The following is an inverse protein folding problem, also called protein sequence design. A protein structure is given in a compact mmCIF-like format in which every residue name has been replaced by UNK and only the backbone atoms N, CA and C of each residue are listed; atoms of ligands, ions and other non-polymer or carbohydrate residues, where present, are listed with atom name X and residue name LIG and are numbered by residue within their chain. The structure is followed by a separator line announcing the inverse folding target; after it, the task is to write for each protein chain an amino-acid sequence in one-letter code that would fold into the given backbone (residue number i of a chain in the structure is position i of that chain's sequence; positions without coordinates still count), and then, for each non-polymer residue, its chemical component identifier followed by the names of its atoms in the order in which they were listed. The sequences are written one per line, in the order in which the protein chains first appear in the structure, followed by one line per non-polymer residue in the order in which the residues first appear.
data_IF_725226254916
#
_entry.id   IF_725226254916
#
_cell.length_a   1.000
_cell.length_b   1.000
_cell.length_c   1.000
_cell.angle_alpha   90.00
_cell.angle_beta   90.00
_cell.angle_gamma   90.00
#
_symmetry.space_group_name_H-M   'P 1'
#
loop_
_entity.id
_entity.type
_entity.pdbx_description
1 polymer ?
#
# COMPACT_ATOMS: atom_id res chain seq x y z
N UNK A 1 56.48 -30.16 64.83
CA UNK A 1 55.99 -30.89 64.08
C UNK A 1 55.11 -29.62 62.80
N UNK A 2 55.20 -28.96 62.00
CA UNK A 2 54.58 -28.24 60.86
C UNK A 2 53.73 -28.78 60.11
N UNK A 3 52.83 -29.41 59.74
CA UNK A 3 52.54 -29.82 58.74
C UNK A 3 52.10 -29.31 57.57
N UNK A 4 53.49 -28.45 56.93
CA UNK A 4 52.84 -28.32 55.25
C UNK A 4 52.16 -28.95 54.23
N UNK A 5 51.16 -28.41 54.67
CA UNK A 5 49.79 -28.60 53.95
C UNK A 5 50.23 -28.18 52.32
N UNK A 6 50.98 -29.20 51.31
CA UNK A 6 51.19 -29.12 49.83
C UNK A 6 50.02 -28.54 49.36
N UNK A 7 49.46 -27.23 49.23
CA UNK A 7 48.73 -26.83 47.99
C UNK A 7 49.16 -27.63 47.14
N UNK A 8 48.14 -28.56 46.67
CA UNK A 8 47.74 -28.98 45.24
C UNK A 8 46.76 -28.02 44.59
N UNK A 9 47.23 -26.94 44.28
CA UNK A 9 46.35 -25.86 43.28
C UNK A 9 45.31 -26.64 42.36
N UNK A 10 44.93 -27.58 42.50
CA UNK A 10 44.05 -28.28 41.34
C UNK A 10 43.04 -27.23 41.32
N UNK A 11 42.82 -25.83 40.69
CA UNK A 11 41.54 -25.20 40.53
C UNK A 11 40.77 -25.92 40.13
N UNK A 12 39.11 -25.63 40.58
CA UNK A 12 37.96 -26.85 40.63
C UNK A 12 37.84 -25.95 38.88
N UNK A 13 37.55 -27.26 38.11
CA UNK A 13 37.46 -26.66 37.00
C UNK A 13 36.03 -26.35 36.73
N UNK A 14 35.20 -26.51 37.74
CA UNK A 14 33.88 -25.66 37.79
C UNK A 14 33.98 -24.19 38.51
N UNK A 15 34.70 -23.73 39.16
CA UNK A 15 35.23 -22.46 39.70
C UNK A 15 35.83 -21.82 38.76
N UNK A 16 36.52 -22.28 38.23
CA UNK A 16 36.86 -21.52 37.02
C UNK A 16 36.07 -21.52 35.66
N UNK A 17 35.19 -22.26 35.53
CA UNK A 17 34.65 -22.19 34.27
C UNK A 17 33.02 -21.57 34.90
N UNK A 18 32.74 -20.84 36.19
CA UNK A 18 31.99 -20.18 36.53
C UNK A 18 32.96 -18.66 36.31
N UNK A 19 33.65 -18.72 37.31
CA UNK A 19 34.42 -16.87 36.79
C UNK A 19 34.44 -17.02 35.80
N UNK A 20 34.61 -18.01 34.67
CA UNK A 20 34.86 -17.48 33.18
C UNK A 20 33.58 -17.09 32.39
N UNK A 21 32.45 -17.39 33.31
CA UNK A 21 31.39 -17.63 32.85
C UNK A 21 30.38 -15.87 33.29
N UNK A 22 31.19 -15.45 34.45
CA UNK A 22 30.93 -14.13 35.07
C UNK A 22 31.69 -12.96 33.93
N UNK A 23 33.08 -13.36 33.35
CA UNK A 23 33.95 -12.28 32.64
C UNK A 23 33.31 -12.76 31.40
N UNK A 24 32.23 -13.05 30.79
CA UNK A 24 31.52 -12.85 29.48
C UNK A 24 31.50 -11.60 29.03
N UNK A 25 30.95 -10.71 29.80
CA UNK A 25 30.77 -9.61 29.42
C UNK A 25 32.10 -8.92 28.89
N UNK A 26 33.11 -9.06 29.38
CA UNK A 26 34.50 -8.27 29.17
C UNK A 26 35.35 -9.64 27.82
N UNK A 27 34.62 -10.39 27.22
CA UNK A 27 34.81 -11.28 25.99
C UNK A 27 35.08 -10.23 24.66
N UNK A 28 35.76 -10.44 23.74
CA UNK A 28 36.31 -9.59 22.05
C UNK A 28 34.73 -10.43 21.65
N UNK A 29 34.23 -9.39 20.87
CA UNK A 29 33.32 -9.63 19.74
C UNK A 29 33.46 -10.92 18.82
N UNK A 30 34.64 -10.87 18.11
CA UNK A 30 34.79 -12.66 17.86
C UNK A 30 34.55 -14.01 18.66
N UNK A 31 35.62 -13.68 20.09
CA UNK A 31 35.30 -14.76 21.16
C UNK A 31 33.14 -15.32 21.65
N UNK A 32 32.96 -13.95 21.62
CA UNK A 32 31.56 -13.86 21.67
C UNK A 32 30.85 -14.91 20.66
N UNK A 33 30.80 -14.06 19.06
CA UNK A 33 30.38 -14.85 17.88
C UNK A 33 30.51 -15.91 17.99
N UNK A 34 31.86 -16.98 18.16
CA UNK A 34 32.94 -18.02 18.86
C UNK A 34 31.70 -19.01 19.80
N UNK A 35 31.61 -18.37 20.54
CA UNK A 35 30.86 -19.14 21.95
C UNK A 35 29.07 -19.33 21.60
N UNK A 36 28.56 -18.49 20.70
CA UNK A 36 27.29 -18.65 20.34
C UNK A 36 27.16 -19.54 19.15
N UNK A 37 28.06 -19.59 18.10
CA UNK A 37 28.27 -20.98 17.32
C UNK A 37 28.53 -22.06 18.27
N UNK A 38 29.38 -22.17 18.73
CA UNK A 38 29.41 -23.37 19.50
C UNK A 38 28.13 -24.15 20.48
N UNK A 39 27.55 -22.97 21.16
CA UNK A 39 26.01 -23.14 21.58
C UNK A 39 25.35 -23.46 20.26
N UNK A 40 25.55 -23.39 19.01
CA UNK A 40 24.19 -23.96 18.28
C UNK A 40 24.41 -25.49 18.17
N UNK A 41 25.55 -26.40 18.59
CA UNK A 41 26.05 -27.49 18.13
C UNK A 41 25.39 -28.38 19.53
N UNK A 42 25.30 -27.24 20.49
CA UNK A 42 25.10 -28.13 21.75
C UNK A 42 23.71 -27.21 22.54
N UNK A 43 22.95 -27.29 22.02
CA UNK A 43 21.50 -26.42 22.17
C UNK A 43 21.02 -27.05 23.20
N UNK A 44 20.12 -27.96 23.43
CA UNK A 44 19.94 -28.45 24.79
C UNK A 44 20.56 -27.99 25.95
N UNK A 45 21.77 -28.59 26.25
CA UNK A 45 22.98 -28.52 27.45
C UNK A 45 22.90 -27.25 27.30
N UNK A 46 23.51 -26.15 26.26
CA UNK A 46 23.63 -24.83 26.38
C UNK A 46 21.92 -23.92 27.12
N UNK A 47 21.57 -24.57 26.81
CA UNK A 47 20.19 -24.03 27.39
C UNK A 47 20.18 -23.70 28.72
N UNK A 48 20.47 -25.24 29.30
CA UNK A 48 20.14 -25.42 31.10
C UNK A 48 21.36 -25.00 31.59
N UNK A 49 22.09 -24.35 30.87
CA UNK A 49 23.56 -23.80 31.71
C UNK A 49 23.33 -22.41 31.97
N UNK A 50 22.43 -21.52 31.34
CA UNK A 50 22.28 -20.15 31.48
C UNK A 50 23.53 -19.11 31.04
N UNK A 51 24.60 -20.26 29.96
CA UNK A 51 25.42 -19.71 29.81
C UNK A 51 25.20 -19.00 27.87
N UNK A 52 24.03 -19.41 27.23
CA UNK A 52 23.43 -18.88 26.56
C UNK A 52 22.84 -17.45 26.30
N UNK A 53 22.43 -17.85 27.20
CA UNK A 53 21.56 -16.50 28.09
C UNK A 53 22.27 -15.19 28.21
N UNK A 54 23.95 -15.66 28.79
CA UNK A 54 24.41 -14.80 29.65
C UNK A 54 25.15 -14.05 28.00
N UNK A 55 25.88 -14.88 27.02
CA UNK A 55 26.37 -14.64 25.91
C UNK A 55 25.11 -13.61 24.94
N UNK A 56 24.12 -14.34 25.03
CA UNK A 56 23.06 -13.01 24.00
C UNK A 56 22.63 -11.99 24.68
N UNK A 57 23.05 -11.60 26.30
CA UNK A 57 22.14 -10.49 26.97
C UNK A 57 23.80 -9.26 26.98
N UNK A 58 24.87 -9.94 26.71
CA UNK A 58 26.20 -9.49 26.38
C UNK A 58 26.47 -8.77 24.70
N UNK A 59 25.87 -9.75 23.84
CA UNK A 59 25.92 -9.72 22.60
C UNK A 59 24.40 -8.33 22.15
N UNK A 60 23.35 -8.51 22.80
CA UNK A 60 22.50 -7.46 22.73
C UNK A 60 22.46 -5.93 23.41
N UNK A 61 23.56 -6.45 24.70
CA UNK A 61 23.91 -5.19 25.29
C UNK A 61 24.92 -4.39 24.45
N UNK A 62 25.95 -5.02 23.87
CA UNK A 62 26.86 -4.46 22.71
C UNK A 62 26.15 -3.33 22.01
N UNK A 63 25.07 -4.30 20.81
CA UNK A 63 24.22 -3.79 19.91
C UNK A 63 23.66 -2.58 20.42
N UNK A 64 23.11 -2.53 21.44
CA UNK A 64 22.25 -1.23 21.93
C UNK A 64 23.11 -0.34 21.99
N UNK A 65 24.54 -0.29 23.09
CA UNK A 65 25.51 0.58 23.10
C UNK A 65 26.20 1.21 21.91
N UNK A 66 25.81 0.17 21.02
CA UNK A 66 26.84 0.77 19.36
C UNK A 66 25.49 1.88 18.67
N UNK A 67 24.03 1.45 19.07
CA UNK A 67 22.88 2.24 18.37
C UNK A 67 22.76 3.33 19.17
N UNK A 68 23.19 3.68 20.26
CA UNK A 68 23.00 4.79 21.61
C UNK A 68 24.21 5.72 20.95
N UNK A 69 25.43 5.05 20.92
CA UNK A 69 26.55 5.91 20.92
C UNK A 69 26.73 6.68 19.73
N UNK A 70 25.13 7.17 19.19
CA UNK A 70 24.94 7.86 18.03
C UNK A 70 23.82 9.23 18.35
N UNK A 71 24.81 9.83 18.79
CA UNK A 71 23.75 11.42 18.90
C UNK A 71 24.76 12.61 18.47
N UNK A 72 24.71 13.08 16.96
CA UNK A 72 24.93 14.54 16.62
C UNK A 72 26.70 14.95 16.35
N UNK A 73 26.97 15.31 15.09
CA UNK A 73 28.51 15.89 15.11
C UNK A 73 27.78 17.58 15.90
N UNK A 74 27.91 17.71 17.04
CA UNK A 74 27.91 19.06 17.62
C UNK A 74 28.90 18.71 18.85
N UNK A 75 29.64 18.74 18.62
CA UNK A 75 30.71 19.54 20.36
C UNK A 75 31.01 20.58 19.28
N UNK A 76 30.45 22.15 19.57
CA UNK A 76 31.07 23.13 19.27
C UNK A 76 31.95 22.94 19.92
N UNK A 77 32.96 23.15 19.68
CA UNK A 77 34.19 23.89 20.03
C UNK A 77 34.31 25.23 20.57
N UNK A 78 33.73 25.56 21.27
CA UNK A 78 34.32 27.52 21.16
C UNK A 78 35.41 27.91 20.61
N UNK A 79 35.39 28.45 19.57
CA UNK A 79 36.49 29.13 19.20
C UNK A 79 36.31 29.28 17.60
N UNK A 80 35.73 29.93 16.70
CA UNK A 80 36.24 31.17 15.63
C UNK A 80 35.22 31.59 15.03
N UNK A 81 34.99 32.89 14.86
CA UNK A 81 34.06 33.20 14.12
C UNK A 81 34.20 33.10 12.51
N UNK A 82 33.38 32.80 11.87
CA UNK A 82 33.73 32.52 10.53
C UNK A 82 32.42 32.48 9.18
N UNK A 83 31.71 33.22 9.23
CA UNK A 83 30.61 33.72 8.23
C UNK A 83 30.65 32.77 7.06
N UNK A 84 29.99 31.91 6.48
CA UNK A 84 30.48 31.71 5.47
C UNK A 84 28.53 30.25 4.76
N UNK A 85 28.81 30.89 4.01
CA UNK A 85 27.20 30.22 3.40
C UNK A 85 27.37 28.24 3.10
N UNK A 86 26.26 28.10 3.48
CA UNK A 86 25.53 27.18 3.03
C UNK A 86 25.56 26.98 1.58
N UNK A 87 26.01 25.33 1.24
CA UNK A 87 25.39 24.88 -0.30
C UNK A 87 25.63 23.33 0.39
N UNK A 88 24.07 22.75 -0.41
CA UNK A 88 23.56 21.51 0.46
C UNK A 88 24.86 20.13 -0.69
N UNK A 89 25.88 19.39 0.08
CA UNK A 89 26.06 18.25 -0.88
C UNK A 89 26.01 17.11 0.28
N UNK A 90 25.82 17.66 1.69
CA UNK A 90 26.09 16.23 2.56
C UNK A 90 24.97 14.89 2.87
N UNK A 91 23.71 15.26 2.73
CA UNK A 91 22.74 14.88 2.96
C UNK A 91 22.52 12.89 3.01
N UNK A 92 23.69 13.05 1.92
CA UNK A 92 23.78 11.27 1.14
C UNK A 92 24.48 10.20 1.86
N UNK A 93 26.02 11.09 1.48
CA UNK A 93 26.50 10.56 2.77
C UNK A 93 26.94 10.11 4.24
N UNK A 94 26.01 11.04 4.89
CA UNK A 94 25.89 11.30 6.39
C UNK A 94 24.81 9.84 6.69
N UNK A 95 23.61 9.67 6.03
CA UNK A 95 22.81 8.58 5.59
C UNK A 95 23.44 7.17 5.65
N UNK A 96 24.16 7.71 4.37
CA UNK A 96 24.98 6.41 4.29
C UNK A 96 26.18 5.55 5.48
N UNK A 97 26.88 6.55 5.65
CA UNK A 97 27.82 6.22 6.89
C UNK A 97 26.94 5.91 8.37
N UNK A 98 25.62 6.62 8.42
CA UNK A 98 25.16 6.09 9.45
C UNK A 98 24.18 4.42 9.46
N UNK A 99 23.74 4.63 7.92
CA UNK A 99 23.37 3.13 7.77
C UNK A 99 24.31 1.99 7.63
N UNK A 100 25.74 2.28 7.03
CA UNK A 100 26.85 1.51 7.43
C UNK A 100 26.96 0.77 8.89
N UNK A 101 26.68 1.90 9.76
CA UNK A 101 27.26 1.70 11.03
C UNK A 101 25.93 1.53 11.78
N UNK A 102 24.90 1.12 11.28
CA UNK A 102 23.43 0.41 11.87
C UNK A 102 23.72 -1.18 11.26
N UNK A 103 24.75 -1.46 10.00
CA UNK A 103 24.41 -2.87 9.95
C UNK A 103 25.82 -3.35 9.78
N UNK A 104 26.78 -3.14 10.49
CA UNK A 104 28.29 -3.72 10.85
C UNK A 104 28.25 -5.27 10.90
N UNK A 105 26.93 -5.72 12.23
CA UNK A 105 26.76 -6.90 12.49
C UNK A 105 26.13 -7.80 11.59
N UNK A 106 25.64 -7.17 10.39
CA UNK A 106 24.38 -8.42 9.81
C UNK A 106 25.18 -9.18 9.33
N UNK A 107 26.34 -9.25 8.54
CA UNK A 107 27.66 -10.30 8.60
C UNK A 107 27.37 -11.58 9.39
N UNK A 108 27.70 -10.87 10.40
CA UNK A 108 28.39 -11.59 11.28
C UNK A 108 27.43 -12.74 12.17
N UNK A 109 26.19 -12.28 12.11
CA UNK A 109 24.80 -12.72 12.43
C UNK A 109 24.37 -13.34 11.66
N UNK A 110 24.29 -13.36 10.37
CA UNK A 110 23.64 -14.05 8.64
C UNK A 110 24.23 -15.48 9.16
N UNK A 111 25.15 -16.27 9.95
CA UNK A 111 25.80 -17.57 9.67
C UNK A 111 24.62 -18.29 11.17
N UNK A 112 24.04 -17.10 11.70
CA UNK A 112 23.03 -18.06 12.97
C UNK A 112 22.25 -18.77 12.26
N UNK A 113 21.90 -20.07 12.94
CA UNK A 113 20.69 -20.90 12.98
C UNK A 113 19.25 -20.15 13.13
N UNK A 114 18.40 -20.64 12.65
CA UNK A 114 17.08 -19.51 12.96
C UNK A 114 16.45 -19.37 14.11
N UNK A 115 16.93 -20.61 15.22
CA UNK A 115 16.08 -20.31 17.05
C UNK A 115 17.06 -19.19 17.52
N UNK A 116 18.56 -19.62 17.25
CA UNK A 116 19.62 -18.38 17.93
C UNK A 116 19.22 -17.35 17.28
N UNK A 117 18.92 -16.93 16.00
CA UNK A 117 18.45 -15.51 15.52
C UNK A 117 16.50 -15.16 16.15
N UNK A 118 16.00 -16.09 16.45
CA UNK A 118 14.89 -15.84 16.71
C UNK A 118 15.22 -15.35 18.79
N UNK A 119 15.92 -15.82 19.18
CA UNK A 119 16.38 -15.51 20.79
C UNK A 119 17.05 -14.20 20.63
N UNK A 120 18.04 -14.06 19.72
CA UNK A 120 18.56 -12.28 19.47
C UNK A 120 17.48 -11.66 19.37
N UNK A 121 16.35 -12.00 18.48
CA UNK A 121 15.82 -11.10 17.79
C UNK A 121 14.92 -10.60 19.05
N UNK A 122 14.16 -11.77 20.03
CA UNK A 122 13.40 -11.08 20.64
C UNK A 122 14.02 -10.41 22.31
N UNK A 123 15.47 -10.60 22.38
CA UNK A 123 16.30 -10.08 23.51
C UNK A 123 16.18 -8.61 22.72
N UNK A 124 16.57 -8.34 21.40
CA UNK A 124 16.68 -6.59 20.76
C UNK A 124 15.44 -6.43 20.92
N UNK A 125 14.03 -6.60 20.84
CA UNK A 125 13.27 -6.04 20.86
C UNK A 125 12.36 -5.74 22.85
N UNK A 126 12.98 -6.83 23.70
CA UNK A 126 12.41 -6.54 25.42
C UNK A 126 13.35 -5.67 25.28
N UNK A 127 14.79 -5.02 24.60
CA UNK A 127 15.70 -3.78 25.54
C UNK A 127 15.51 -2.78 24.35
N UNK A 128 14.42 -2.37 23.33
CA UNK A 128 13.12 -1.50 23.03
C UNK A 128 14.32 -1.14 21.67
N UNK A 129 15.38 -1.93 20.87
CA UNK A 129 16.03 -1.21 19.95
C UNK A 129 15.12 -1.17 18.34
N UNK A 130 15.47 -0.57 17.73
CA UNK A 130 15.24 -0.10 16.88
C UNK A 130 14.69 -1.22 15.69
N UNK A 131 13.28 -1.10 15.60
CA UNK A 131 12.41 -2.15 14.96
C UNK A 131 12.72 -1.84 13.36
N UNK A 132 12.86 -1.06 13.12
CA UNK A 132 12.94 -0.73 11.31
C UNK A 132 14.39 -1.55 11.37
N UNK A 133 15.94 -1.24 12.02
CA UNK A 133 17.00 -2.15 12.01
C UNK A 133 16.34 -3.49 11.76
N UNK A 134 15.67 -4.15 13.11
CA UNK A 134 15.69 -5.35 12.97
C UNK A 134 14.82 -5.78 12.13
N UNK A 135 14.11 -5.65 11.25
CA UNK A 135 13.13 -5.61 10.30
C UNK A 135 14.04 -6.06 8.88
N UNK A 136 15.13 -4.88 8.92
CA UNK A 136 16.27 -5.15 7.83
C UNK A 136 17.34 -6.00 8.21
N UNK A 137 17.78 -6.47 9.25
CA UNK A 137 18.84 -7.39 9.42
C UNK A 137 17.41 -8.56 9.22
N UNK A 138 15.95 -8.72 9.67
CA UNK A 138 15.51 -10.24 8.95
C UNK A 138 15.25 -10.46 7.42
N UNK A 139 15.20 -9.75 7.17
CA UNK A 139 15.36 -9.35 5.21
C UNK A 139 16.76 -9.58 5.03
N UNK A 140 17.38 -9.38 5.64
CA UNK A 140 18.88 -9.54 5.12
C UNK A 140 19.53 -10.98 5.28
N UNK A 141 19.06 -11.43 6.48
CA UNK A 141 19.20 -12.83 6.93
C UNK A 141 18.49 -13.59 5.82
N UNK A 142 17.17 -13.65 5.71
CA UNK A 142 16.51 -14.72 4.72
C UNK A 142 17.69 -14.93 3.56
N UNK A 143 17.81 -13.39 3.08
CA UNK A 143 18.13 -13.57 1.78
C UNK A 143 19.77 -14.39 1.60
N UNK A 144 20.52 -13.68 2.35
CA UNK A 144 21.95 -14.58 2.70
C UNK A 144 21.36 -15.88 2.83
N UNK A 145 21.04 -16.38 3.65
CA UNK A 145 20.69 -18.15 4.07
C UNK A 145 20.28 -19.09 2.89
N UNK A 146 19.31 -18.30 2.26
CA UNK A 146 18.58 -17.97 1.38
C UNK A 146 19.52 -19.25 -0.29
N UNK A 147 20.60 -18.67 -0.46
CA UNK A 147 21.66 -18.73 -1.37
C UNK A 147 22.00 -20.39 -0.94
N UNK A 148 22.63 -20.67 0.06
CA UNK A 148 23.50 -21.86 0.86
C UNK A 148 22.03 -23.11 1.12
N UNK A 149 21.17 -22.63 1.46
CA UNK A 149 20.10 -23.64 2.38
C UNK A 149 19.54 -24.59 1.19
N UNK A 150 19.11 -25.85 1.44
CA UNK A 150 18.01 -26.59 1.52
C UNK A 150 16.56 -26.19 1.30
N UNK A 151 15.44 -26.59 0.55
CA UNK A 151 14.06 -26.51 0.76
C UNK A 151 13.78 -26.18 2.08
N UNK A 152 13.92 -27.34 3.05
CA UNK A 152 13.39 -27.30 4.49
C UNK A 152 14.27 -26.01 5.05
N UNK A 153 15.47 -25.80 5.00
CA UNK A 153 15.92 -24.98 5.83
C UNK A 153 14.75 -23.32 5.73
N UNK A 154 14.85 -23.53 3.93
CA UNK A 154 14.13 -22.21 3.25
C UNK A 154 12.87 -22.06 3.99
N UNK A 155 12.08 -23.14 4.15
CA UNK A 155 10.85 -22.53 4.90
C UNK A 155 10.83 -22.60 6.29
N UNK A 156 11.90 -23.13 7.23
CA UNK A 156 12.13 -22.57 8.52
C UNK A 156 12.64 -21.42 9.17
N UNK A 157 13.46 -20.74 7.89
CA UNK A 157 14.03 -19.18 7.96
C UNK A 157 12.90 -18.90 7.32
N UNK A 158 11.98 -19.20 6.80
CA UNK A 158 11.05 -18.00 5.98
C UNK A 158 10.14 -18.19 7.25
N UNK A 159 9.74 -19.15 8.19
CA UNK A 159 8.72 -19.18 9.27
C UNK A 159 9.27 -18.25 10.48
N UNK A 160 10.25 -18.37 11.20
CA UNK A 160 11.11 -17.57 12.22
C UNK A 160 10.89 -16.17 11.63
N UNK A 161 11.31 -16.26 9.91
CA UNK A 161 11.36 -14.18 9.64
C UNK A 161 10.13 -13.98 9.80
N UNK A 162 9.09 -14.61 9.45
CA UNK A 162 7.73 -13.69 9.37
C UNK A 162 7.25 -13.67 10.97
N UNK A 163 7.23 -14.21 11.64
CA UNK A 163 7.15 -14.50 13.02
C UNK A 163 7.88 -13.37 14.09
N UNK A 164 9.05 -13.32 13.63
CA UNK A 164 10.09 -12.25 14.52
C UNK A 164 9.30 -10.73 13.93
N UNK A 165 9.14 -11.16 12.17
CA UNK A 165 8.74 -9.15 11.80
C UNK A 165 6.78 -9.34 12.30
N UNK A 166 6.29 -10.10 12.50
CA UNK A 166 5.04 -9.98 13.10
C UNK A 166 4.91 -9.63 14.65
N UNK A 167 5.88 -10.03 15.11
CA UNK A 167 6.51 -9.07 16.74
C UNK A 167 6.69 -7.92 16.61
N UNK A 168 7.33 -7.00 15.68
CA UNK A 168 7.62 -5.65 15.43
C UNK A 168 6.38 -4.29 15.21
N UNK A 169 6.89 -3.36 15.48
CA UNK A 169 5.56 -2.44 14.62
C UNK A 169 5.27 -2.56 13.62
N UNK A 170 4.34 -2.48 13.14
CA UNK A 170 3.65 -2.48 11.87
C UNK A 170 4.73 -1.32 10.81
N UNK A 171 5.00 -0.44 11.46
CA UNK A 171 5.65 1.18 10.23
C UNK A 171 6.87 0.26 10.60
N UNK A 172 7.54 -0.51 10.74
CA UNK A 172 8.86 -0.87 10.96
C UNK A 172 8.93 -1.72 9.67
N UNK A 173 8.27 -2.24 8.60
CA UNK A 173 8.23 -3.69 7.84
C UNK A 173 8.19 -3.20 6.99
N UNK A 174 8.59 -2.62 5.84
CA UNK A 174 7.90 -2.50 4.46
C UNK A 174 7.46 -3.47 3.89
N UNK A 175 6.24 -2.65 3.23
CA UNK A 175 5.11 -3.62 1.98
C UNK A 175 5.96 -4.25 1.48
N UNK A 176 7.01 -3.35 0.76
CA UNK A 176 7.41 -4.06 -0.72
C UNK A 176 8.25 -5.33 -0.31
N UNK A 177 8.93 -5.51 0.58
CA UNK A 177 9.89 -6.59 1.20
C UNK A 177 8.86 -7.89 1.60
N UNK A 178 7.43 -7.16 2.16
CA UNK A 178 6.33 -8.51 2.57
C UNK A 178 6.11 -9.33 1.47
N UNK A 179 5.71 -8.49 0.38
CA UNK A 179 5.57 -9.32 -1.33
C UNK A 179 6.58 -10.16 -1.76
N UNK A 180 8.15 -9.43 -1.41
CA UNK A 180 8.94 -10.16 -1.71
C UNK A 180 9.46 -11.39 -0.67
N UNK A 181 8.75 -11.67 0.47
CA UNK A 181 8.54 -12.86 1.45
C UNK A 181 7.31 -13.73 0.71
N UNK A 182 6.02 -12.81 0.18
CA UNK A 182 5.00 -13.52 -0.68
C UNK A 182 5.41 -14.37 -1.41
N UNK A 183 6.47 -13.80 -2.04
CA UNK A 183 6.22 -14.51 -4.19
C UNK A 183 7.39 -15.48 -3.22
N UNK A 184 8.45 -15.94 -2.16
CA UNK A 184 9.07 -16.50 -2.10
C UNK A 184 8.15 -17.80 -1.31
N UNK A 185 7.17 -17.50 -0.58
CA UNK A 185 6.39 -18.35 0.19
C UNK A 185 5.46 -19.42 -1.16
N UNK A 186 5.46 -19.00 -2.24
CA UNK A 186 4.59 -19.52 -3.07
C UNK A 186 4.93 -20.44 -3.58
N UNK A 187 6.07 -21.10 -3.71
CA UNK A 187 6.92 -22.36 -3.52
C UNK A 187 7.34 -23.24 -2.35
N UNK A 188 7.19 -22.26 -1.32
CA UNK A 188 7.35 -23.14 0.06
C UNK A 188 6.53 -23.68 0.61
N UNK A 189 6.25 -25.01 1.11
CA UNK A 189 5.37 -25.20 2.24
C UNK A 189 4.78 -24.99 3.97
N UNK A 190 5.24 -23.33 3.53
CA UNK A 190 5.31 -22.67 4.90
C UNK A 190 3.69 -23.62 5.89
N UNK A 191 3.97 -23.21 7.22
CA UNK A 191 2.72 -23.57 7.77
C UNK A 191 1.43 -22.38 7.42
N UNK A 192 0.19 -23.02 7.95
CA UNK A 192 -0.73 -22.15 7.77
C UNK A 192 -0.93 -20.69 8.85
N UNK A 193 -0.02 -20.96 9.79
CA UNK A 193 -0.30 -19.64 10.92
C UNK A 193 1.09 -18.90 10.21
N UNK A 194 1.82 -19.26 9.82
CA UNK A 194 2.89 -18.36 9.07
C UNK A 194 2.10 -17.70 7.85
N UNK A 195 1.64 -18.02 7.50
CA UNK A 195 0.83 -17.40 5.89
C UNK A 195 -0.20 -16.36 6.23
N UNK A 196 -1.20 -16.76 7.49
CA UNK A 196 -1.77 -15.63 7.95
C UNK A 196 -1.06 -14.72 8.66
N UNK A 197 -0.04 -14.82 9.34
CA UNK A 197 0.56 -13.89 9.92
C UNK A 197 1.44 -12.84 8.44
N UNK A 198 1.85 -13.04 7.55
CA UNK A 198 2.24 -12.52 6.59
C UNK A 198 1.10 -12.14 5.69
N UNK A 199 -0.10 -12.84 5.29
CA UNK A 199 -1.17 -12.13 5.02
C UNK A 199 -1.77 -11.13 5.65
N UNK A 200 -1.63 -11.02 7.34
CA UNK A 200 -1.93 -9.44 8.00
C UNK A 200 -1.62 -8.63 7.52
N UNK A 201 0.14 -8.78 7.89
CA UNK A 201 0.97 -8.00 7.60
C UNK A 201 0.84 -6.68 6.38
N UNK A 202 0.79 -7.70 5.21
CA UNK A 202 0.40 -7.28 3.93
C UNK A 202 -1.13 -6.51 4.19
N UNK A 203 -1.88 -7.21 4.37
CA UNK A 203 -3.09 -6.74 4.21
C UNK A 203 -3.51 -4.66 4.82
N UNK A 204 -2.58 -4.77 6.18
CA UNK A 204 -2.58 -3.93 6.99
C UNK A 204 -1.94 -2.55 6.64
N UNK A 205 -1.39 -2.59 5.08
CA UNK A 205 -1.12 -1.91 4.75
C UNK A 205 -1.02 -1.81 2.79
N UNK A 206 -2.57 -1.85 3.11
CA UNK A 206 -3.20 -2.35 1.67
C UNK A 206 -3.25 -1.14 0.85
N UNK A 207 -3.17 -0.04 1.50
CA UNK A 207 -3.56 1.47 1.17
C UNK A 207 -1.86 2.09 0.57
N UNK A 208 -0.25 1.20 0.65
CA UNK A 208 0.71 1.22 -0.03
C UNK A 208 1.04 0.55 -0.95
N UNK A 209 0.22 -0.41 -1.29
CA UNK A 209 0.29 -1.31 -2.40
C UNK A 209 -0.13 -0.74 -3.44
N UNK A 210 0.49 -1.55 -4.59
CA UNK A 210 0.61 -1.20 -5.81
C UNK A 210 -0.08 -2.52 -6.79
N UNK A 211 -0.50 -1.99 -7.84
CA UNK A 211 -1.37 -2.94 -8.59
C UNK A 211 -0.40 -4.53 -8.83
N UNK A 212 0.60 -4.34 -9.48
CA UNK A 212 1.76 -5.35 -9.59
C UNK A 212 1.38 -6.16 -8.44
N UNK A 213 1.44 -6.00 -7.30
CA UNK A 213 1.87 -6.33 -6.03
C UNK A 213 0.50 -7.51 -5.86
N UNK A 214 -0.68 -7.22 -6.10
CA UNK A 214 -2.03 -7.46 -6.09
C UNK A 214 -1.66 -8.96 -7.27
N UNK A 215 -1.32 -8.92 -7.98
CA UNK A 215 -1.19 -9.88 -9.21
C UNK A 215 -0.51 -10.79 -8.83
N UNK A 216 -1.17 -11.78 -7.23
CA UNK A 216 -0.39 -12.62 -7.10
C UNK A 216 -1.06 -14.16 -7.96
N UNK A 217 0.14 -14.91 -8.87
CA UNK A 217 -0.42 -15.60 -9.64
C UNK A 217 -1.17 -16.97 -9.20
N UNK A 218 -2.00 -17.44 -9.58
CA UNK A 218 -2.79 -19.08 -9.18
C UNK A 218 -2.15 -19.85 -8.87
N UNK A 219 -2.31 -20.81 -7.70
CA UNK A 219 -1.88 -22.21 -7.42
C UNK A 219 -1.86 -23.03 -8.70
N UNK A 220 -0.75 -23.63 -8.74
CA UNK A 220 -0.50 -24.91 -10.16
C UNK A 220 -2.01 -25.71 -9.75
N UNK A 221 -2.37 -25.89 -11.22
CA UNK A 221 -3.44 -26.62 -11.45
C UNK A 221 -4.84 -25.66 -11.14
N UNK A 222 -4.87 -24.86 -10.83
CA UNK A 222 -6.45 -23.67 -11.03
C UNK A 222 -6.52 -22.74 -12.70
N UNK A 223 -7.29 -23.31 -12.50
CA UNK A 223 -7.61 -21.91 -14.63
C UNK A 223 -7.61 -20.84 -14.41
N UNK A 224 -8.02 -19.77 -13.66
CA UNK A 224 -8.12 -18.71 -13.38
C UNK A 224 -6.36 -17.96 -13.25
N UNK A 225 -6.51 -16.93 -13.87
CA UNK A 225 -4.38 -16.39 -13.72
C UNK A 225 -4.37 -15.76 -12.23
N UNK A 226 -5.11 -15.46 -11.84
CA UNK A 226 -4.70 -14.64 -10.25
C UNK A 226 -5.30 -15.30 -9.35
N UNK A 227 -4.81 -15.05 -7.48
CA UNK A 227 -5.03 -15.50 -6.88
C UNK A 227 -5.70 -14.92 -5.99
N UNK A 228 -7.64 -14.71 -6.50
CA UNK A 228 -8.15 -13.56 -5.83
C UNK A 228 -8.36 -14.11 -4.62
N UNK A 229 -8.41 -14.93 -3.65
CA UNK A 229 -8.77 -15.47 -2.51
C UNK A 229 -7.58 -14.66 -1.25
N UNK A 230 -6.74 -14.32 -2.21
CA UNK A 230 -5.38 -13.61 -1.34
C UNK A 230 -5.42 -12.52 -1.05
N UNK A 231 -5.90 -12.05 -1.81
CA UNK A 231 -6.52 -10.56 -2.21
C UNK A 231 -7.51 -10.41 -1.41
N UNK A 232 -8.61 -11.58 -1.39
CA UNK A 232 -9.88 -11.20 -0.31
C UNK A 232 -9.60 -11.31 1.16
N UNK A 233 -7.95 -11.60 1.61
CA UNK A 233 -7.80 -12.09 2.89
C UNK A 233 -6.90 -10.95 3.02
N UNK A 234 -6.18 -10.08 2.42
CA UNK A 234 -5.62 -8.76 2.36
C UNK A 234 -6.41 -7.96 2.88
N UNK A 235 -8.01 -8.03 2.06
CA UNK A 235 -8.80 -6.36 2.29
C UNK A 235 -9.52 -6.98 3.61
N UNK A 236 -9.77 -8.16 4.03
CA UNK A 236 -10.29 -8.73 5.54
C UNK A 236 -9.27 -8.14 6.33
N UNK A 237 -7.92 -8.44 6.28
CA UNK A 237 -7.23 -7.69 7.43
C UNK A 237 -7.01 -6.13 7.17
N UNK A 238 -7.16 -6.00 6.23
CA UNK A 238 -7.08 -4.12 6.12
C UNK A 238 -8.54 -3.60 7.23
N UNK A 239 -9.93 -4.07 6.96
CA UNK A 239 -10.86 -3.51 7.08
C UNK A 239 -10.90 -4.16 8.35
N UNK A 240 -10.13 -5.09 9.43
CA UNK A 240 -10.27 -5.33 11.04
C UNK A 240 -10.21 -4.34 12.11
N UNK A 241 -9.59 -3.32 11.52
CA UNK A 241 -9.18 -1.83 11.88
C UNK A 241 -10.09 -0.82 11.80
N UNK A 242 -9.83 0.02 13.08
CA UNK A 242 -10.14 1.94 12.61
C UNK A 242 -9.56 2.43 11.08
N UNK A 243 -10.16 2.24 10.32
CA UNK A 243 -9.02 2.64 9.00
C UNK A 243 -9.72 4.28 8.91
N UNK A 244 -8.71 5.31 8.92
CA UNK A 244 -8.79 6.88 8.41
C UNK A 244 -9.64 6.60 7.28
N UNK A 245 -10.58 7.43 6.93
CA UNK A 245 -10.68 7.63 5.35
C UNK A 245 -10.16 7.38 4.38
N UNK A 246 -9.19 8.68 4.46
CA UNK A 246 -8.01 8.54 3.56
C UNK A 246 -7.32 7.63 2.74
N UNK A 247 -7.06 6.02 4.21
CA UNK A 247 -6.67 5.37 3.52
C UNK A 247 -7.36 4.44 2.84
N UNK A 248 -8.90 4.25 3.35
CA UNK A 248 -9.95 3.32 2.70
C UNK A 248 -10.02 3.88 1.61
N UNK A 249 -10.10 4.78 1.31
CA UNK A 249 -10.44 5.54 -0.39
C UNK A 249 -8.88 5.12 -1.18
N UNK A 250 -8.03 5.66 -0.69
CA UNK A 250 -6.57 4.65 -1.65
C UNK A 250 -6.92 3.35 -1.90
N UNK A 251 -7.02 2.38 -0.70
CA UNK A 251 -7.69 0.89 -0.87
C UNK A 251 -8.32 0.47 -1.98
N UNK A 252 -9.75 1.65 -1.85
CA UNK A 252 -10.75 1.13 -2.71
C UNK A 252 -10.00 1.57 -4.24
N UNK A 253 -9.94 2.53 -4.73
CA UNK A 253 -9.01 2.83 -5.84
C UNK A 253 -8.20 1.99 -5.95
N UNK A 254 -7.01 1.16 -5.54
CA UNK A 254 -6.78 0.04 -6.20
C UNK A 254 -7.77 -0.89 -6.30
N UNK A 255 -8.46 -1.33 -5.60
CA UNK A 255 -9.26 -2.87 -5.66
C UNK A 255 -10.25 -2.46 -7.00
N UNK A 256 -10.31 -1.38 -7.71
CA UNK A 256 -11.34 -0.73 -8.53
C UNK A 256 -10.35 -1.52 -9.82
N UNK A 257 -9.10 -0.88 -9.79
CA UNK A 257 -8.21 -1.32 -10.79
C UNK A 257 -8.18 -2.83 -10.89
N UNK A 258 -7.97 -3.45 -9.76
CA UNK A 258 -7.67 -5.10 -9.61
C UNK A 258 -9.46 -5.58 -10.15
N UNK A 259 -10.27 -4.97 -9.38
CA UNK A 259 -11.22 -5.75 -10.34
C UNK A 259 -11.24 -5.42 -11.75
N UNK A 260 -11.35 -4.79 -11.96
CA UNK A 260 -11.19 -4.24 -13.89
C UNK A 260 -10.26 -5.48 -14.15
N UNK A 261 -9.03 -5.43 -13.60
CA UNK A 261 -7.46 -5.78 -14.35
C UNK A 261 -8.13 -8.06 -13.90
N UNK A 262 -8.87 -8.22 -12.87
CA UNK A 262 -9.31 -9.59 -13.30
C UNK A 262 -11.10 -10.23 -14.02
N UNK A 263 -11.53 -8.59 -14.38
CA UNK A 263 -13.13 -8.90 -15.05
C UNK A 263 -13.09 -9.83 -16.47
N UNK A 264 -11.61 -9.60 -17.10
CA UNK A 264 -11.44 -10.15 -18.81
C UNK A 264 -11.29 -11.96 -17.78
N UNK A 265 -11.19 -12.13 -17.11
CA UNK A 265 -10.68 -13.97 -16.98
C UNK A 265 -11.87 -14.89 -16.95
N UNK A 266 -11.86 -15.65 -18.08
CA UNK A 266 -12.90 -16.64 -18.31
C UNK A 266 -13.40 -17.35 -17.32
N UNK A 267 -12.42 -18.02 -16.57
CA UNK A 267 -12.02 -18.74 -15.46
C UNK A 267 -12.47 -18.00 -13.77
N UNK A 268 -12.60 -17.16 -14.03
CA UNK A 268 -13.10 -16.06 -12.87
C UNK A 268 -14.60 -16.39 -12.28
N UNK A 269 -14.72 -17.19 -11.24
CA UNK A 269 -16.53 -17.69 -10.86
C UNK A 269 -16.87 -16.51 -10.36
N UNK A 270 -18.29 -16.51 -10.75
CA UNK A 270 -19.50 -14.83 -10.47
C UNK A 270 -18.95 -14.96 -8.75
N UNK A 271 -19.38 -15.92 -7.69
CA UNK A 271 -19.10 -15.47 -6.46
C UNK A 271 -17.97 -14.87 -5.93
N UNK A 272 -16.94 -15.03 -6.36
CA UNK A 272 -15.74 -14.38 -6.25
C UNK A 272 -15.74 -13.43 -6.83
N UNK A 273 -15.81 -12.88 -8.42
CA UNK A 273 -16.57 -11.66 -8.46
C UNK A 273 -16.89 -10.62 -8.16
N UNK A 274 -18.31 -11.17 -7.35
CA UNK A 274 -19.22 -10.35 -6.65
C UNK A 274 -18.40 -10.16 -5.35
N UNK A 275 -17.38 -11.03 -4.72
CA UNK A 275 -17.13 -10.45 -3.43
C UNK A 275 -16.39 -9.68 -3.07
N UNK A 276 -15.50 -9.18 -4.28
CA UNK A 276 -14.59 -8.43 -5.13
C UNK A 276 -15.40 -7.14 -4.90
N UNK A 277 -16.40 -6.92 -5.57
CA UNK A 277 -16.98 -5.73 -6.10
C UNK A 277 -17.69 -5.18 -4.10
N UNK A 278 -18.12 -6.63 -3.59
CA UNK A 278 -19.07 -6.02 -2.21
C UNK A 278 -17.73 -5.89 -0.97
N UNK A 279 -16.55 -6.11 -1.25
CA UNK A 279 -15.49 -6.48 -0.36
C UNK A 279 -15.56 -5.06 0.69
N UNK A 280 -15.34 -3.40 0.48
CA UNK A 280 -15.48 -2.36 0.66
C UNK A 280 -16.98 -1.70 0.72
N UNK A 281 -17.05 -0.97 1.25
CA UNK A 281 -18.10 0.05 2.08
C UNK A 281 -18.39 0.92 1.15
N UNK A 282 -19.56 1.51 0.89
CA UNK A 282 -19.79 2.46 0.21
C UNK A 282 -19.35 3.57 -0.05
N UNK A 283 -18.98 3.79 1.51
CA UNK A 283 -18.35 4.82 1.54
C UNK A 283 -16.59 5.24 1.11
N UNK A 284 -16.24 4.35 1.22
CA UNK A 284 -14.41 4.22 0.58
C UNK A 284 -14.76 4.28 -1.03
N UNK A 285 -15.75 4.70 -1.73
CA UNK A 285 -15.51 4.94 -3.45
C UNK A 285 -16.37 6.21 -3.38
N UNK A 286 -15.98 7.00 -4.45
CA UNK A 286 -16.39 8.28 -4.27
C UNK A 286 -17.14 8.34 -5.77
N UNK A 287 -17.12 7.57 -6.80
CA UNK A 287 -17.53 7.04 -7.59
C UNK A 287 -17.56 5.09 -7.88
N UNK A 288 -19.04 5.10 -8.82
CA UNK A 288 -18.80 3.71 -8.57
C UNK A 288 -18.64 3.03 -10.75
N UNK A 289 -18.35 4.38 -10.74
CA UNK A 289 -18.23 4.03 -12.89
C UNK A 289 -16.84 2.97 -13.29
N UNK A 290 -16.05 2.89 -12.51
CA UNK A 290 -14.78 2.01 -12.49
C UNK A 290 -15.84 0.55 -12.51
N UNK A 291 -16.30 0.55 -11.80
CA UNK A 291 -16.92 -0.71 -11.09
C UNK A 291 -17.64 -1.15 -11.94
N UNK A 292 -18.31 -0.45 -12.78
CA UNK A 292 -19.51 -0.39 -13.78
C UNK A 292 -18.61 -1.14 -14.76
N UNK A 293 -17.86 -0.49 -15.70
CA UNK A 293 -16.86 -1.09 -16.42
C UNK A 293 -15.86 -2.37 -16.10
N UNK A 294 -16.29 -2.63 -14.90
CA UNK A 294 -15.19 -3.82 -14.71
C UNK A 294 -16.32 -5.38 -14.53
N UNK A 295 -17.49 -4.59 -14.18
CA UNK A 295 -19.06 -5.02 -14.15
C UNK A 295 -19.09 -5.66 -15.84
N UNK A 296 -19.32 -5.02 -16.71
CA UNK A 296 -19.54 -4.42 -18.29
C UNK A 296 -18.58 -5.81 -19.07
N UNK A 297 -17.37 -5.26 -18.75
CA UNK A 297 -16.45 -6.16 -18.83
C UNK A 297 -16.42 -7.93 -18.82
N UNK A 298 -17.15 -8.20 -17.05
CA UNK A 298 -17.00 -9.67 -16.97
C UNK A 298 -18.18 -10.63 -17.34
N UNK A 299 -19.79 -9.16 -17.65
CA UNK A 299 -20.56 -10.16 -18.01
C UNK A 299 -20.79 -10.14 -19.81
N UNK A 300 -19.77 -9.49 -20.49
CA UNK A 300 -19.02 -9.73 -21.68
C UNK A 300 -18.62 -11.18 -21.92
N UNK A 301 -17.34 -11.48 -20.72
CA UNK A 301 -16.61 -12.51 -21.12
C UNK A 301 -17.91 -13.66 -20.90
N UNK A 302 -18.41 -13.55 -19.75
CA UNK A 302 -19.23 -14.59 -19.10
C UNK A 302 -20.96 -14.59 -19.35
N UNK A 303 -20.73 -14.14 -20.89
CA UNK A 303 -22.18 -14.44 -21.66
C UNK A 303 -23.33 -15.53 -21.27
N UNK A 304 -22.28 -17.10 -20.90
CA UNK A 304 -23.25 -18.06 -20.40
C UNK A 304 -24.19 -17.77 -19.39
N UNK A 305 -23.73 -16.79 -18.34
CA UNK A 305 -24.31 -16.80 -17.01
C UNK A 305 -25.78 -16.48 -16.98
N UNK A 306 -26.65 -17.32 -16.12
CA UNK A 306 -28.17 -17.47 -15.99
C UNK A 306 -28.66 -15.77 -15.56
N UNK A 307 -29.92 -15.65 -15.43
CA UNK A 307 -30.36 -13.92 -15.07
C UNK A 307 -29.97 -13.74 -13.96
N UNK A 308 -30.64 -14.94 -13.06
CA UNK A 308 -30.69 -14.72 -11.38
C UNK A 308 -28.68 -14.13 -10.89
N UNK A 309 -28.03 -15.06 -12.15
CA UNK A 309 -26.69 -14.75 -11.24
C UNK A 309 -25.85 -13.16 -11.94
N UNK A 310 -26.74 -13.10 -13.38
CA UNK A 310 -26.23 -11.49 -13.35
C UNK A 310 -26.86 -10.41 -12.71
N UNK A 311 -28.42 -10.48 -12.28
CA UNK A 311 -28.54 -9.51 -11.18
C UNK A 311 -28.30 -9.80 -9.77
N UNK A 312 -27.61 -10.95 -9.36
CA UNK A 312 -26.80 -11.11 -8.15
C UNK A 312 -25.73 -10.27 -8.36
N UNK A 313 -25.12 -10.48 -9.38
CA UNK A 313 -23.60 -9.42 -9.89
C UNK A 313 -24.13 -8.01 -9.80
N UNK A 314 -25.01 -7.54 -10.78
CA UNK A 314 -25.22 -6.23 -10.52
C UNK A 314 -26.21 -5.85 -9.50
N UNK A 315 -26.76 -6.50 -8.60
CA UNK A 315 -26.76 -5.64 -7.26
C UNK A 315 -25.34 -5.21 -6.28
N UNK A 316 -24.41 -5.41 -6.61
CA UNK A 316 -23.07 -4.47 -5.87
C UNK A 316 -22.81 -3.36 -6.61
N UNK A 317 -23.50 -3.22 -7.66
CA UNK A 317 -23.49 -1.69 -7.68
C UNK A 317 -24.30 -0.71 -7.30
N UNK A 318 -23.97 0.27 -6.61
CA UNK A 318 -24.23 1.56 -6.11
C UNK A 318 -24.96 2.66 -6.94
N UNK A 319 -26.03 2.65 -7.74
CA UNK A 319 -26.39 3.46 -8.76
C UNK A 319 -26.34 4.57 -8.29
N UNK A 320 -26.12 5.25 -7.18
CA UNK A 320 -26.26 6.62 -6.83
C UNK A 320 -25.35 7.46 -6.63
N UNK A 321 -23.46 6.35 -6.84
CA UNK A 321 -22.49 6.91 -7.46
C UNK A 321 -22.23 6.84 -8.68
N UNK A 322 -22.77 6.33 -9.37
CA UNK A 322 -22.61 6.61 -10.98
C UNK A 322 -22.77 8.40 -11.57
N UNK A 323 -21.88 8.32 -12.57
CA UNK A 323 -22.08 9.54 -13.46
C UNK A 323 -23.72 9.50 -14.18
N UNK A 324 -23.62 10.73 -14.90
CA UNK A 324 -24.94 10.72 -15.80
C UNK A 324 -24.52 10.09 -16.96
N UNK A 325 -23.17 10.18 -17.50
CA UNK A 325 -23.04 9.25 -18.99
C UNK A 325 -22.87 7.96 -18.29
N UNK A 326 -22.51 7.22 -17.20
CA UNK A 326 -22.01 5.98 -17.38
C UNK A 326 -23.43 5.27 -16.78
N UNK A 327 -24.51 6.02 -16.30
CA UNK A 327 -26.04 5.93 -16.28
C UNK A 327 -26.32 5.41 -17.27
N UNK A 328 -26.59 6.67 -18.94
CA UNK A 328 -26.86 6.50 -19.95
C UNK A 328 -26.09 5.06 -20.37
N UNK A 329 -25.41 4.89 -20.35
CA UNK A 329 -24.91 3.44 -20.62
C UNK A 329 -24.81 2.43 -20.42
N UNK A 330 -25.57 2.38 -18.77
CA UNK A 330 -26.15 1.53 -18.36
C UNK A 330 -27.41 0.81 -18.78
N UNK A 331 -28.21 2.05 -19.41
CA UNK A 331 -29.51 2.27 -19.51
C UNK A 331 -29.72 1.17 -20.94
N UNK A 332 -28.81 1.54 -21.93
CA UNK A 332 -28.38 0.98 -23.34
C UNK A 332 -27.90 -0.43 -23.07
N UNK A 333 -27.50 -0.53 -22.11
CA UNK A 333 -26.92 -2.23 -22.07
C UNK A 333 -27.83 -3.24 -21.95
N UNK A 334 -27.81 -4.24 -22.70
CA UNK A 334 -28.63 -5.46 -22.75
C UNK A 334 -28.19 -6.58 -21.79
N UNK A 335 -26.30 -6.28 -21.79
CA UNK A 335 -26.09 -7.08 -20.53
C UNK A 335 -26.27 -7.36 -19.16
N UNK A 336 -27.11 -5.98 -19.02
CA UNK A 336 -27.43 -5.92 -17.65
C UNK A 336 -29.09 -6.10 -17.52
N UNK A 337 -29.50 -6.93 -16.32
CA UNK A 337 -30.49 -6.91 -16.18
C UNK A 337 -31.49 -5.96 -16.37
N UNK A 338 -33.07 -5.75 -16.89
CA UNK A 338 -34.02 -4.70 -16.89
C UNK A 338 -33.85 -3.48 -15.65
N UNK A 339 -33.67 -4.83 -14.43
CA UNK A 339 -34.02 -3.61 -13.37
C UNK A 339 -33.15 -2.99 -12.72
N UNK A 340 -32.23 -3.50 -13.33
CA UNK A 340 -30.63 -2.18 -13.32
C UNK A 340 -31.03 -1.32 -13.89
N UNK A 341 -31.48 -1.16 -15.04
CA UNK A 341 -31.86 0.11 -16.00
C UNK A 341 -33.01 1.19 -15.40
N UNK A 342 -33.53 0.47 -15.16
CA UNK A 342 -34.54 0.91 -14.13
C UNK A 342 -34.43 1.83 -13.00
N UNK A 343 -33.28 0.97 -12.26
CA UNK A 343 -32.69 1.65 -11.14
C UNK A 343 -31.85 3.13 -11.47
N UNK A 344 -31.05 2.83 -12.47
CA UNK A 344 -30.31 3.88 -12.53
C UNK A 344 -31.21 5.20 -13.43
N UNK A 345 -32.20 4.90 -14.32
CA UNK A 345 -33.37 5.64 -14.83
C UNK A 345 -33.77 6.56 -13.56
N UNK A 346 -34.60 5.81 -12.26
CA UNK A 346 -35.36 6.61 -11.05
C UNK A 346 -34.03 7.43 -10.57
N UNK A 347 -32.78 7.28 -10.53
CA UNK A 347 -32.33 8.04 -9.98
C UNK A 347 -31.60 8.75 -10.95
N UNK A 348 -31.00 9.38 -11.86
CA UNK A 348 -31.36 9.88 -12.61
C UNK A 348 -32.32 10.98 -12.81
N UNK A 349 -33.77 10.49 -12.76
CA UNK A 349 -35.21 11.38 -12.70
C UNK A 349 -34.82 12.09 -11.08
N UNK A 350 -34.41 11.68 -10.11
CA UNK A 350 -34.61 12.25 -8.52
C UNK A 350 -33.14 13.42 -8.81
N UNK A 351 -31.91 13.24 -9.17
CA UNK A 351 -31.28 13.90 -9.42
C UNK A 351 -31.62 14.65 -10.23
N UNK A 352 -32.27 15.16 -11.06
CA UNK A 352 -32.62 16.01 -11.72
C UNK A 352 -33.70 16.91 -11.23
N UNK A 353 -34.89 16.35 -10.73
CA UNK A 353 -35.24 16.94 -9.44
C UNK A 353 -35.35 17.83 -8.91
N UNK A 354 -33.80 17.12 -8.10
CA UNK A 354 -33.15 17.56 -7.12
C UNK A 354 -32.61 19.51 -7.47
N UNK A 355 -31.89 19.04 -8.63
CA UNK A 355 -31.26 20.22 -9.02
C UNK A 355 -32.19 21.21 -9.91
N UNK A 356 -33.41 20.77 -10.05
CA UNK A 356 -34.93 21.79 -10.58
C UNK A 356 -35.29 21.96 -9.15
N UNK A 357 -35.68 21.55 -8.19
CA UNK A 357 -35.79 21.98 -7.21
C UNK A 357 -35.02 22.83 -6.12
N UNK A 358 -33.68 22.69 -5.97
CA UNK A 358 -32.98 23.14 -5.53
C UNK A 358 -32.63 24.84 -6.56
N UNK A 359 -32.59 25.07 -7.92
CA UNK A 359 -33.17 26.04 -8.68
C UNK A 359 -34.54 26.95 -8.33
N UNK A 360 -35.72 26.25 -7.60
CA UNK A 360 -37.02 27.07 -7.28
C UNK A 360 -36.95 26.91 -5.70
N UNK A 361 -36.07 27.78 -5.22
CA UNK A 361 -35.70 28.74 -3.89
C UNK A 361 -37.22 30.14 -4.44
N UNK A 362 -38.28 29.65 -3.58
CA UNK A 362 -39.31 31.44 -3.91
C UNK A 362 -38.35 31.77 -2.57
N UNK A 363 -38.20 32.88 -3.03
CA UNK A 363 -37.98 34.05 -2.02
C UNK A 363 -39.23 34.51 -0.77
N UNK A 364 -38.92 34.60 0.37
CA UNK A 364 -40.37 34.08 1.45
C UNK A 364 -40.32 35.85 1.95
N UNK A 365 -41.03 36.77 0.55
CA UNK A 365 -41.65 37.67 1.33
C UNK A 365 -42.92 37.84 1.15
N UNK A 366 -44.32 37.62 1.97
CA UNK A 366 -45.45 37.96 2.30
C UNK A 366 -46.83 37.58 2.02
N UNK A 367 -47.29 36.80 2.34
CA UNK A 367 -48.75 36.97 2.93
C UNK A 367 -50.00 36.25 1.89
N UNK A 368 -50.58 35.79 2.19
CA UNK A 368 -51.92 34.83 3.19
C UNK A 368 -52.71 34.20 2.51
N UNK A 369 -53.77 33.45 3.37
CA UNK A 369 -54.22 32.19 3.02
C UNK A 369 -55.73 32.35 2.67
N UNK A 370 -55.88 31.76 1.35
CA UNK A 370 -57.45 31.60 1.29
C UNK A 370 -58.03 30.13 0.90
N UNK A 371 -58.89 29.52 1.73
CA UNK A 371 -59.56 28.06 2.25
C UNK A 371 -59.85 27.78 0.83
N UNK A 372 -59.82 26.17 0.85
CA UNK A 372 -60.47 25.11 0.03
C UNK A 372 -61.85 25.38 0.04
N UNK A 373 -62.44 25.28 -0.69
CA UNK A 373 -64.67 24.73 -1.16
C UNK A 373 -64.52 24.12 -2.39
N UNK A 374 -64.75 23.34 -2.10
CA UNK A 374 -65.35 22.47 -3.63
C UNK A 374 -66.71 22.83 -3.02
N UNK A 375 -67.32 22.93 -4.78
CA UNK A 375 -68.90 22.44 -4.87
C UNK A 375 -68.70 21.75 -6.17
N UNK A 376 -69.50 21.07 -6.63
CA UNK A 376 -69.71 20.30 -7.45
C UNK A 376 -70.98 20.22 -8.85
N UNK A 377 -70.76 19.62 -9.55
CA UNK A 377 -71.40 19.16 -10.76
C UNK A 377 -72.06 20.07 -12.17
N UNK A 378 -71.59 19.51 -13.20
CA UNK A 378 -72.35 18.94 -14.60
C UNK A 378 -72.58 20.46 -15.72
N UNK A 379 -72.16 19.31 -16.80
CA UNK A 379 -72.51 19.60 -17.94
C UNK A 379 -71.58 19.14 -18.89
N UNK A 380 -72.31 18.05 -20.66
CA UNK A 380 -72.19 17.87 -21.49
C UNK A 380 -71.43 17.64 -22.55
N UNK A 381 -70.64 16.75 -23.61
CA UNK A 381 -70.52 16.76 -24.19
C UNK A 381 -69.48 17.78 -25.21
N UNK A 382 -68.47 17.55 -26.06
CA UNK A 382 -68.86 16.28 -27.30
C UNK A 382 -67.07 16.52 -28.25
N UNK A 383 -66.76 15.28 -28.00
CA UNK A 383 -65.45 15.25 -29.41
C UNK A 383 -64.11 16.01 -29.26
N UNK A 384 -62.66 15.56 -29.58
CA UNK A 384 -61.66 15.85 -30.65
C UNK A 384 -60.91 15.22 -29.90
N UNK A 385 -59.93 14.66 -30.53
CA UNK A 385 -58.26 14.44 -30.36
C UNK A 385 -57.97 15.68 -30.74
N UNK A 386 -56.35 16.40 -29.80
CA UNK A 386 -55.60 17.40 -30.28
C UNK A 386 -54.35 16.85 -29.07
N UNK A 387 -53.48 16.51 -29.67
CA UNK A 387 -52.21 16.83 -30.14
C UNK A 387 -51.50 17.73 -28.39
N UNK A 388 -50.61 16.56 -27.38
CA UNK A 388 -49.83 17.25 -26.89
C UNK A 388 -48.98 17.37 -27.37
N UNK A 389 -48.87 18.14 -27.87
CA UNK A 389 -47.29 19.39 -28.36
C UNK A 389 -47.29 20.64 -27.73
N UNK A 390 -46.34 20.96 -26.87
CA UNK A 390 -46.08 22.29 -26.24
C UNK A 390 -46.37 23.36 -25.04
N UNK A 391 -45.94 22.61 -24.13
CA UNK A 391 -45.85 24.09 -23.16
C UNK A 391 -44.01 23.85 -23.21
N UNK A 392 -43.72 24.72 -24.21
CA UNK A 392 -42.34 26.05 -24.53
C UNK A 392 -42.21 27.09 -23.38
N UNK A 393 -42.58 26.45 -22.38
CA UNK A 393 -41.94 27.71 -21.16
C UNK A 393 -41.22 28.73 -21.62
N UNK A 394 -40.92 29.67 -21.86
CA UNK A 394 -39.58 30.52 -22.85
C UNK A 394 -38.73 30.70 -21.56
N UNK A 395 -38.23 29.46 -20.96
CA UNK A 395 -36.70 29.79 -20.49
C UNK A 395 -35.94 30.79 -21.18
N UNK A 396 -34.84 31.75 -20.79
CA UNK A 396 -34.32 32.29 -21.53
C UNK A 396 -33.02 31.59 -22.20
N UNK A 397 -33.17 30.44 -22.54
CA UNK A 397 -31.80 29.25 -23.11
C UNK A 397 -30.79 29.69 -23.76
N UNK A 398 -31.75 31.10 -25.06
CA UNK A 398 -31.28 31.65 -25.81
C UNK A 398 -29.78 32.92 -25.56
N UNK A 399 -30.59 33.52 -23.99
CA UNK A 399 -29.27 34.23 -23.88
C UNK A 399 -27.86 33.75 -22.87
N UNK A 400 -28.33 33.11 -22.30
CA UNK A 400 -27.68 31.96 -21.72
C UNK A 400 -26.27 31.21 -22.67
N UNK A 401 -27.27 30.51 -23.79
CA UNK A 401 -26.08 29.83 -25.14
C UNK A 401 -25.47 31.36 -25.32
N UNK A 402 -26.13 32.28 -25.84
CA UNK A 402 -25.22 33.26 -26.54
C UNK A 402 -23.99 33.89 -25.31
N UNK A 403 -24.37 34.06 -24.12
CA UNK A 403 -23.16 34.04 -23.29
C UNK A 403 -22.25 32.80 -22.91
N UNK A 404 -22.59 31.71 -23.28
CA UNK A 404 -21.61 30.29 -23.33
C UNK A 404 -20.84 30.71 -24.45
N UNK A 405 -21.53 30.74 -25.22
CA UNK A 405 -20.95 30.80 -27.04
C UNK A 405 -19.68 31.77 -27.12
N UNK A 406 -20.18 33.01 -26.49
CA UNK A 406 -19.11 33.95 -26.42
C UNK A 406 -17.75 33.79 -25.56
N UNK A 407 -18.19 33.15 -24.46
CA UNK A 407 -17.31 32.64 -23.39
C UNK A 407 -16.50 31.34 -24.00
N UNK A 408 -16.94 30.26 -25.19
CA UNK A 408 -16.30 29.57 -25.18
C UNK A 408 -15.43 30.04 -26.44
N UNK A 409 -15.73 31.16 -27.18
CA UNK A 409 -15.43 31.85 -28.16
C UNK A 409 -14.37 32.68 -27.51
N UNK A 410 -14.16 33.09 -26.67
CA UNK A 410 -12.79 34.00 -25.52
C UNK A 410 -12.24 32.98 -25.18
N UNK A 411 -12.96 32.03 -24.82
CA UNK A 411 -11.58 30.53 -24.31
C UNK A 411 -10.95 30.78 -25.72
N UNK A 412 -11.47 30.09 -26.83
CA UNK A 412 -10.65 29.54 -28.12
C UNK A 412 -9.56 30.95 -28.19
N UNK A 413 -9.87 32.24 -28.24
CA UNK A 413 -9.28 33.15 -28.95
C UNK A 413 -8.28 33.22 -27.70
N UNK A 414 -8.09 32.87 -26.61
CA UNK A 414 -6.97 33.36 -25.51
C UNK A 414 -6.31 31.78 -25.87
N UNK A 415 -6.56 30.94 -25.95
CA UNK A 415 -5.77 29.27 -26.46
C UNK A 415 -4.70 29.75 -27.77
N UNK A 416 -5.55 30.16 -28.84
CA UNK A 416 -4.98 30.68 -30.01
C UNK A 416 -3.75 31.41 -29.55
N UNK A 417 -4.05 32.63 -28.58
CA UNK A 417 -2.68 33.58 -28.54
C UNK A 417 -1.28 32.75 -27.84
N UNK A 418 -1.96 31.94 -26.58
CA UNK A 418 -1.46 31.30 -26.02
C UNK A 418 -0.59 30.15 -26.74
N UNK A 419 -0.91 29.63 -27.92
CA UNK A 419 -0.13 28.53 -28.90
C UNK A 419 0.36 29.20 -29.38
N UNK A 420 0.16 30.59 -29.94
CA UNK A 420 1.48 31.80 -30.59
C UNK A 420 2.62 32.02 -30.00
N UNK A 421 2.21 32.17 -29.09
CA UNK A 421 3.21 32.82 -27.43
C UNK A 421 4.31 31.55 -27.92
N UNK A 422 3.67 30.03 -27.36
CA UNK A 422 4.43 29.13 -27.24
C UNK A 422 4.99 28.52 -28.24
N UNK A 423 4.56 28.74 -29.82
CA UNK A 423 5.07 28.63 -31.26
C UNK A 423 6.49 30.05 -31.03
N UNK A 424 6.27 30.79 -30.77
CA UNK A 424 7.12 32.00 -30.50
C UNK A 424 8.06 31.68 -29.67
N UNK A 425 7.89 30.74 -28.44
CA UNK A 425 8.83 30.38 -27.35
C UNK A 425 9.71 29.20 -27.44
N UNK A 426 9.28 28.05 -28.53
CA UNK A 426 9.87 27.26 -29.16
C UNK A 426 11.09 27.88 -30.68
N UNK A 427 10.25 28.53 -31.51
CA UNK A 427 11.85 29.18 -32.19
C UNK A 427 12.50 29.84 -31.73
N UNK A 428 12.43 30.65 -30.12
CA UNK A 428 13.60 31.67 -29.18
C UNK A 428 14.19 30.32 -29.28
N UNK A 429 13.98 29.28 -28.51
CA UNK A 429 14.35 28.19 -27.68
C UNK A 429 14.86 27.13 -28.65
N UNK A 430 14.70 27.04 -29.93
CA UNK A 430 15.64 26.63 -30.96
C UNK A 430 16.83 27.30 -31.59
N UNK A 431 16.26 28.67 -31.47
CA UNK A 431 17.70 29.46 -31.48
C UNK A 431 19.02 29.91 -30.86
N UNK A 432 18.23 29.49 -29.57
CA UNK A 432 19.14 29.20 -28.40
C UNK A 432 20.04 28.47 -28.65
N UNK A 433 19.59 27.09 -28.72
CA UNK A 433 19.81 25.70 -29.73
C UNK A 433 20.90 25.71 -30.11
N UNK A 434 20.78 26.20 -31.22
CA UNK A 434 21.44 26.09 -32.52
C UNK A 434 23.13 27.22 -32.16
N UNK A 435 22.63 28.15 -31.35
CA UNK A 435 23.98 29.27 -30.87
C UNK A 435 25.06 28.52 -29.83
N UNK A 436 24.11 27.73 -29.13
CA UNK A 436 24.94 27.10 -28.27
C UNK A 436 25.93 25.70 -29.00
N UNK A 437 25.33 25.02 -30.07
CA UNK A 437 26.30 24.18 -30.84
C UNK A 437 27.38 24.93 -31.74
N UNK A 438 27.51 26.24 -32.22
CA UNK A 438 27.87 26.97 -33.07
C UNK A 438 29.40 26.96 -32.31
N UNK A 439 28.65 27.72 -30.86
CA UNK A 439 30.05 28.01 -29.81
C UNK A 439 31.03 26.68 -29.46
N UNK A 440 30.74 25.46 -29.71
CA UNK A 440 30.84 24.01 -29.21
C UNK A 440 32.17 23.92 -30.26
N UNK A 441 32.28 24.17 -31.49
CA UNK A 441 33.60 23.83 -33.04
C UNK A 441 34.61 25.16 -32.87
N UNK A 442 34.85 25.70 -31.92
CA UNK A 442 36.01 26.71 -31.52
C UNK A 442 36.95 25.88 -30.01
N UNK A 443 37.20 25.19 -30.23
CA UNK A 443 38.32 24.68 -29.35
C UNK A 443 40.03 24.48 -30.15
N UNK A 444 41.09 25.25 -29.67
CA UNK A 444 42.13 25.06 -30.32
C UNK A 444 42.26 23.29 -30.40
N UNK A 445 43.37 22.95 -31.29
CA UNK A 445 44.17 22.12 -31.41
C UNK A 445 45.10 22.17 -30.63
N UNK A 446 45.84 21.99 -30.08
CA UNK A 446 46.49 21.23 -29.46
C UNK A 446 47.81 20.88 -30.15
N UNK A 447 48.92 20.75 -30.64
CA UNK A 447 50.18 20.67 -31.62
C UNK A 447 51.05 20.05 -30.66
N UNK A 448 51.27 18.74 -31.44
CA UNK A 448 52.97 18.11 -31.16
C UNK A 448 53.27 17.72 -30.14
#
# INVERSE_FOLDING_TARGET
MEMKKSVSKTFNLFEQTEKSLEEIRFWTWPELLGALKQCQDLFPVAKSSGILEKCLDSLVGRLALASEASPCPSTSSADSFGFRFSCDTRSTESLRNSFIRATWWFEDLGDLNPNLVEMVMKSLVSRKFDHVIISRFLFYYQKSRFITATLDQKRKITETVVDMLYSLDQNAVSCKSLFGILGVTLNLNISKCCRNKLESMIGTQLDQVTLDNLLVPSPIGTNYLYDVNVVLRFLKSFLGRGIPLNRLKKAASLMDFYIAEVAPDPCLKPSKFLALVRALPDSARDSYDGIYRAMDMYLEVHAGLSEEERTNICCGLNYEKLSSETCNYLAQNAKFPSKSAVQAFIYQQCKLKNLLQDTIQPNPFIDSPCSLMEIDTKGKKDEAFEEIVLCAGKLDLSAENEKLRAHLQGVQWRVLELEKVCRKMQTQMTKIMKSRLSNARSLPRLCS
#
